data_IF_040966173314
#
_entry.id   IF_040966173314
#
_cell.length_a   1.000
_cell.length_b   1.000
_cell.length_c   1.000
_cell.angle_alpha   90.00
_cell.angle_beta   90.00
_cell.angle_gamma   90.00
#
_symmetry.space_group_name_H-M   'P 1'
#
loop_
_entity.id
_entity.type
_entity.pdbx_description
1 polymer ?
#
# COMPACT_ATOMS: atom_id res chain seq x y z
N UNK A 1 -30.71 62.44 -17.32
CA UNK A 1 -29.15 61.60 -17.90
C UNK A 1 -29.01 60.26 -17.16
N UNK A 2 -28.44 59.57 -18.23
CA UNK A 2 -29.06 59.20 -19.65
C UNK A 2 -27.65 59.92 -19.64
N UNK A 3 -26.81 58.76 -21.17
CA UNK A 3 -26.74 57.84 -21.68
C UNK A 3 -25.92 56.77 -21.34
N UNK A 4 -26.00 55.58 -21.31
CA UNK A 4 -25.91 54.31 -22.57
C UNK A 4 -24.25 55.10 -23.44
N UNK A 5 -24.12 53.90 -24.27
CA UNK A 5 -24.06 51.68 -24.55
C UNK A 5 -23.15 51.41 -24.85
N UNK A 6 -23.13 50.39 -24.71
CA UNK A 6 -22.30 49.78 -26.03
C UNK A 6 -20.57 49.13 -25.78
N UNK A 7 -20.18 48.16 -26.77
CA UNK A 7 -20.84 46.42 -26.86
C UNK A 7 -19.73 45.96 -27.45
N UNK A 8 -19.17 43.95 -26.96
CA UNK A 8 -19.32 42.97 -27.69
C UNK A 8 -17.64 43.47 -28.87
N UNK A 9 -17.10 42.23 -29.10
CA UNK A 9 -16.87 41.49 -29.86
C UNK A 9 -15.73 40.29 -29.14
N UNK A 10 -15.94 39.17 -29.70
CA UNK A 10 -14.92 37.99 -29.82
C UNK A 10 -13.69 37.82 -31.29
N UNK A 11 -12.66 37.88 -31.02
CA UNK A 11 -12.28 36.42 -31.73
C UNK A 11 -11.17 36.10 -31.39
N UNK A 12 -11.00 34.48 -31.65
CA UNK A 12 -9.76 34.14 -31.63
C UNK A 12 -9.31 33.71 -32.86
N UNK A 13 -8.04 33.41 -33.73
CA UNK A 13 -7.90 32.76 -34.30
C UNK A 13 -6.39 32.20 -34.76
N UNK A 14 -6.33 30.84 -34.82
CA UNK A 14 -5.08 30.40 -35.03
C UNK A 14 -4.39 31.06 -36.37
N UNK A 15 -2.81 30.45 -36.32
CA UNK A 15 -1.55 30.47 -37.44
C UNK A 15 -0.69 29.29 -36.82
N UNK A 16 -0.70 28.30 -37.50
CA UNK A 16 0.24 26.99 -37.51
C UNK A 16 1.14 27.33 -38.96
N UNK A 17 2.32 26.60 -38.95
CA UNK A 17 2.83 25.94 -39.94
C UNK A 17 3.87 26.85 -40.97
N UNK A 18 4.94 26.20 -41.76
CA UNK A 18 5.74 24.93 -41.51
C UNK A 18 7.01 25.47 -42.57
N UNK A 19 7.92 24.42 -42.53
CA UNK A 19 9.17 24.93 -43.48
C UNK A 19 10.34 25.70 -42.59
N UNK A 20 11.40 25.03 -42.78
CA UNK A 20 12.40 24.34 -43.79
C UNK A 20 13.57 24.47 -44.18
N UNK A 21 14.70 25.08 -44.30
CA UNK A 21 15.79 23.27 -44.23
C UNK A 21 17.22 24.10 -43.77
N UNK A 22 17.77 23.06 -43.91
CA UNK A 22 19.53 22.21 -43.64
C UNK A 22 20.23 23.01 -43.47
N UNK A 23 21.98 23.20 -42.68
CA UNK A 23 22.79 22.35 -42.99
C UNK A 23 23.63 21.31 -42.05
N UNK A 24 24.22 19.97 -42.93
CA UNK A 24 25.05 19.39 -41.93
C UNK A 24 26.10 19.12 -42.83
N UNK A 25 27.41 18.49 -43.29
CA UNK A 25 27.77 17.37 -42.42
C UNK A 25 29.65 17.54 -42.17
N UNK A 26 29.82 16.00 -41.38
CA UNK A 26 31.17 15.63 -41.32
C UNK A 26 32.23 16.07 -39.88
N UNK A 27 33.06 15.04 -39.13
CA UNK A 27 32.73 13.70 -39.25
C UNK A 27 34.06 13.19 -37.90
N UNK A 28 33.60 11.57 -38.29
CA UNK A 28 34.64 11.04 -36.92
C UNK A 28 33.99 10.10 -36.52
N UNK A 29 33.83 9.40 -37.19
CA UNK A 29 34.06 7.34 -36.37
C UNK A 29 34.69 6.67 -35.94
N UNK A 30 34.47 6.45 -34.29
CA UNK A 30 35.08 4.89 -34.09
C UNK A 30 34.66 4.09 -33.31
N UNK A 31 33.94 2.87 -33.21
CA UNK A 31 33.03 2.06 -32.43
C UNK A 31 33.90 1.91 -31.23
N UNK A 32 33.33 2.11 -30.21
CA UNK A 32 33.29 0.19 -29.10
C UNK A 32 32.05 0.01 -28.81
N UNK A 33 32.22 -0.98 -28.12
CA UNK A 33 30.65 -1.76 -28.04
C UNK A 33 29.95 -2.05 -26.42
N UNK A 34 28.88 -2.11 -26.78
CA UNK A 34 27.94 -2.67 -25.58
C UNK A 34 28.35 -2.53 -24.31
N UNK A 35 27.60 -0.94 -23.35
CA UNK A 35 26.49 -1.62 -22.37
C UNK A 35 25.72 -0.58 -21.99
N UNK A 36 24.47 -1.32 -21.42
CA UNK A 36 23.29 -0.60 -20.16
C UNK A 36 22.73 0.09 -21.48
N UNK A 37 21.59 -0.10 -21.92
CA UNK A 37 20.41 0.87 -22.53
C UNK A 37 19.27 -0.02 -22.33
N UNK A 38 18.26 0.07 -21.29
CA UNK A 38 17.77 -0.73 -20.49
C UNK A 38 17.12 -0.39 -19.42
N UNK A 39 16.19 0.42 -19.32
CA UNK A 39 15.02 1.24 -18.23
C UNK A 39 14.15 2.25 -18.06
N UNK A 40 14.56 3.17 -19.65
CA UNK A 40 13.44 3.56 -19.94
C UNK A 40 11.70 3.54 -20.43
N UNK A 41 11.79 1.87 -20.97
CA UNK A 41 10.20 1.87 -21.25
C UNK A 41 9.24 1.40 -20.12
N UNK A 42 9.86 0.93 -19.07
CA UNK A 42 8.67 0.71 -18.11
C UNK A 42 7.80 1.57 -17.55
N UNK A 43 8.28 2.75 -17.19
CA UNK A 43 7.39 3.80 -16.40
C UNK A 43 6.39 3.89 -16.92
N UNK A 44 6.37 4.03 -18.95
CA UNK A 44 5.57 4.69 -19.71
C UNK A 44 4.76 3.52 -19.41
N UNK A 45 4.67 2.43 -19.81
CA UNK A 45 4.21 1.13 -19.59
C UNK A 45 3.06 1.34 -17.98
N UNK A 46 3.61 1.43 -16.95
CA UNK A 46 3.12 1.69 -16.04
C UNK A 46 2.33 2.47 -15.70
N UNK A 47 2.35 3.79 -15.92
CA UNK A 47 1.95 5.19 -16.61
C UNK A 47 0.85 5.14 -17.31
N UNK A 48 0.46 4.39 -19.13
CA UNK A 48 -0.85 4.12 -19.49
C UNK A 48 -1.46 2.81 -18.74
N UNK A 49 -1.23 1.75 -17.63
CA UNK A 49 -1.84 1.26 -17.49
C UNK A 49 -2.12 2.03 -15.65
N UNK A 50 -1.98 2.77 -15.21
CA UNK A 50 -2.42 3.57 -14.26
C UNK A 50 -4.02 4.50 -14.84
N UNK A 51 -3.54 5.26 -15.71
CA UNK A 51 -4.59 5.61 -16.45
C UNK A 51 -5.79 4.60 -16.85
N UNK A 52 -5.95 3.36 -17.58
CA UNK A 52 -6.66 2.96 -17.80
C UNK A 52 -7.47 2.05 -15.99
N UNK A 53 -6.45 1.89 -14.94
CA UNK A 53 -7.09 1.40 -13.50
C UNK A 53 -8.00 3.38 -13.17
N UNK A 54 -7.91 4.31 -13.72
CA UNK A 54 -8.65 5.14 -13.45
C UNK A 54 -10.03 5.36 -13.86
N UNK A 55 -10.68 4.78 -15.12
CA UNK A 55 -11.58 4.99 -15.75
C UNK A 55 -12.60 4.28 -15.10
N UNK A 56 -14.09 5.04 -15.07
CA UNK A 56 -15.20 4.81 -14.23
C UNK A 56 -15.79 3.79 -13.78
N UNK A 57 -15.14 3.01 -14.50
CA UNK A 57 -16.19 1.51 -13.77
C UNK A 57 -16.13 1.14 -12.81
N UNK A 58 -15.36 1.17 -12.12
CA UNK A 58 -15.50 0.80 -10.64
C UNK A 58 -16.22 2.22 -9.27
N UNK A 59 -16.38 3.03 -10.08
CA UNK A 59 -17.12 4.44 -9.17
C UNK A 59 -18.47 4.01 -9.06
N UNK A 60 -19.16 3.62 -10.63
CA UNK A 60 -20.26 3.21 -10.67
C UNK A 60 -20.40 2.01 -9.71
N UNK A 61 -19.57 0.84 -10.02
CA UNK A 61 -20.08 -0.44 -9.17
C UNK A 61 -20.14 0.24 -7.75
N UNK A 62 -19.32 0.78 -6.93
CA UNK A 62 -19.59 1.45 -5.66
C UNK A 62 -20.84 2.26 -5.12
N UNK A 63 -21.14 3.13 -6.55
CA UNK A 63 -22.18 3.50 -6.05
C UNK A 63 -23.49 2.76 -5.68
N UNK A 64 -23.78 1.88 -6.34
CA UNK A 64 -24.61 0.83 -6.39
C UNK A 64 -24.29 -0.10 -5.48
N UNK A 65 -23.48 -0.15 -4.64
CA UNK A 65 -23.43 -0.89 -3.19
C UNK A 65 -23.67 -0.31 -2.08
N UNK A 66 -23.45 1.08 -1.55
CA UNK A 66 -23.79 2.13 -1.09
C UNK A 66 -25.34 2.62 -1.39
N UNK A 67 -25.93 2.27 -2.70
CA UNK A 67 -27.36 2.32 -2.45
C UNK A 67 -27.90 1.43 -1.66
N UNK A 68 -27.89 -0.36 -2.27
CA UNK A 68 -28.59 -1.30 -1.31
C UNK A 68 -28.23 -1.47 0.05
N UNK A 69 -27.03 -0.59 0.22
CA UNK A 69 -27.05 -1.03 2.10
C UNK A 69 -27.78 0.05 2.60
N UNK A 70 -27.88 1.22 1.73
CA UNK A 70 -28.95 2.22 2.79
C UNK A 70 -30.82 2.44 2.83
N UNK A 71 -30.85 1.27 1.96
CA UNK A 71 -32.70 0.67 1.57
C UNK A 71 -32.76 -0.01 3.29
N UNK A 72 -31.96 -1.16 3.31
CA UNK A 72 -31.88 -1.83 4.30
C UNK A 72 -32.45 -1.53 5.66
N UNK A 73 -32.01 -0.10 6.10
CA UNK A 73 -32.04 0.23 7.50
C UNK A 73 -33.28 1.24 7.24
N UNK A 74 -34.52 1.32 6.75
CA UNK A 74 -35.35 2.76 7.18
C UNK A 74 -36.92 1.91 6.83
N UNK A 75 -36.80 0.87 6.74
CA UNK A 75 -38.02 -0.19 7.01
C UNK A 75 -38.41 -0.95 8.01
N UNK A 76 -37.80 -0.94 8.84
CA UNK A 76 -38.35 -1.51 10.39
C UNK A 76 -38.42 -1.21 11.71
N UNK A 77 -39.73 0.14 10.83
CA UNK A 77 -40.97 0.53 12.14
C UNK A 77 -42.12 0.35 11.31
N UNK A 78 -43.21 0.53 12.22
CA UNK A 78 -44.72 0.11 11.14
C UNK A 78 -45.64 -1.03 10.99
N UNK A 79 -45.97 -1.36 11.98
CA UNK A 79 -47.25 -2.20 11.69
C UNK A 79 -48.12 -2.63 10.62
N UNK A 80 -48.48 -3.98 10.64
CA UNK A 80 -50.13 -4.98 10.75
C UNK A 80 -50.42 -4.04 9.38
N UNK A 81 -51.35 -5.02 9.01
CA UNK A 81 -52.90 -5.51 8.66
C UNK A 81 -52.24 -5.90 6.72
N UNK A 82 -53.08 -7.67 6.49
CA UNK A 82 -53.72 -7.95 5.75
C UNK A 82 -53.21 -7.93 4.37
N UNK A 83 -53.72 -9.02 3.63
CA UNK A 83 -53.82 -10.11 1.91
C UNK A 83 -53.08 -9.21 0.91
N UNK A 84 -52.54 -10.65 0.77
CA UNK A 84 -51.89 -10.02 -1.43
C UNK A 84 -51.31 -11.38 -1.67
N UNK A 85 -52.22 -12.20 -2.23
CA UNK A 85 -52.08 -13.43 -2.90
C UNK A 85 -50.74 -12.85 -4.31
N UNK A 86 -49.73 -13.06 -4.47
CA UNK A 86 -48.82 -12.94 -5.76
C UNK A 86 -48.48 -14.44 -5.98
N UNK A 87 -48.52 -15.24 -7.03
CA UNK A 87 -48.26 -16.17 -7.83
C UNK A 87 -46.84 -16.26 -8.32
N UNK A 88 -45.84 -17.19 -7.87
CA UNK A 88 -44.71 -17.24 -8.58
C UNK A 88 -44.72 -17.96 -9.60
N UNK A 89 -44.06 -17.99 -10.75
CA UNK A 89 -44.21 -18.66 -12.22
C UNK A 89 -42.92 -19.27 -12.28
N UNK A 90 -43.06 -20.67 -12.35
CA UNK A 90 -41.86 -21.55 -13.04
C UNK A 90 -40.58 -21.42 -12.97
N UNK A 91 -39.87 -21.81 -11.72
CA UNK A 91 -38.49 -22.53 -11.58
C UNK A 91 -38.35 -23.38 -11.81
N UNK A 92 -37.21 -24.01 -12.94
CA UNK A 92 -37.05 -25.10 -12.88
C UNK A 92 -36.81 -25.94 -11.47
N UNK A 93 -37.73 -27.20 -11.33
CA UNK A 93 -37.35 -28.18 -10.26
C UNK A 93 -36.26 -28.72 -10.43
N UNK A 94 -34.99 -28.97 -9.97
CA UNK A 94 -34.09 -29.67 -9.96
C UNK A 94 -34.91 -30.72 -8.48
N UNK A 95 -34.64 -31.84 -9.95
CA UNK A 95 -35.90 -33.26 -9.03
C UNK A 95 -34.52 -33.88 -8.03
N UNK A 96 -34.49 -32.87 -7.01
CA UNK A 96 -33.97 -33.79 -5.63
C UNK A 96 -34.96 -35.01 -5.67
N UNK A 97 -33.94 -35.51 -5.72
CA UNK A 97 -33.90 -37.23 -5.66
C UNK A 97 -34.90 -37.14 -4.06
N UNK A 98 -35.86 -37.63 -4.23
CA UNK A 98 -36.63 -38.21 -3.06
C UNK A 98 -35.86 -39.37 -2.19
N UNK A 99 -35.74 -39.11 -1.00
CA UNK A 99 -35.12 -40.23 -0.10
C UNK A 99 -35.65 -41.29 -0.09
N UNK A 100 -36.75 -41.63 -0.39
CA UNK A 100 -36.95 -42.64 -0.58
C UNK A 100 -37.07 -43.82 -1.46
N UNK A 101 -36.44 -43.19 -3.01
CA UNK A 101 -35.45 -44.19 -3.75
C UNK A 101 -34.01 -44.55 -3.22
N UNK A 102 -33.32 -43.59 -2.65
CA UNK A 102 -32.09 -44.25 -2.39
C UNK A 102 -32.03 -45.27 -0.85
N UNK A 103 -32.84 -45.29 -0.18
CA UNK A 103 -33.21 -46.44 1.03
C UNK A 103 -33.59 -47.35 0.74
N UNK A 104 -35.09 -47.39 -0.85
CA UNK A 104 -35.67 -48.51 -1.08
C UNK A 104 -34.20 -49.32 -2.03
N UNK A 105 -33.56 -48.60 -2.94
CA UNK A 105 -32.25 -49.33 -3.11
C UNK A 105 -31.02 -49.88 -2.44
N UNK A 106 -30.82 -49.36 -1.29
CA UNK A 106 -30.25 -50.04 -0.13
C UNK A 106 -31.07 -50.99 0.47
N UNK A 107 -31.95 -51.09 0.41
CA UNK A 107 -33.00 -52.13 1.20
C UNK A 107 -32.94 -53.38 -0.25
N UNK A 108 -32.97 -53.24 -1.46
CA UNK A 108 -32.84 -54.11 -2.65
C UNK A 108 -31.79 -54.79 -2.70
N UNK A 109 -30.31 -54.25 -2.34
CA UNK A 109 -29.08 -54.93 -2.07
C UNK A 109 -28.81 -55.71 -0.98
N UNK A 110 -29.29 -54.76 0.32
CA UNK A 110 -29.28 -55.70 1.09
C UNK A 110 -30.26 -57.11 1.36
N UNK A 111 -31.78 -57.09 0.33
CA UNK A 111 -31.97 -58.32 0.04
C UNK A 111 -30.99 -58.77 -0.65
N UNK A 112 -30.31 -58.76 -1.82
CA UNK A 112 -29.81 -59.72 -2.64
C UNK A 112 -28.14 -60.34 -2.16
N UNK A 113 -27.91 -59.71 -1.06
CA UNK A 113 -26.72 -59.76 0.17
C UNK A 113 -27.56 -61.00 0.81
N UNK A 114 -28.56 -60.99 1.56
CA UNK A 114 -29.09 -62.07 2.35
C UNK A 114 -29.40 -62.90 1.40
N UNK A 115 -30.15 -62.92 0.61
CA UNK A 115 -30.57 -64.36 -0.76
C UNK A 115 -29.64 -65.07 -1.23
N UNK A 116 -28.32 -64.38 -1.35
CA UNK A 116 -26.64 -65.10 -1.96
C UNK A 116 -26.54 -65.77 -0.54
N UNK A 117 -26.49 -65.31 0.52
CA UNK A 117 -25.80 -65.61 2.13
C UNK A 117 -26.98 -66.67 2.69
N UNK A 118 -27.99 -67.58 1.96
CA UNK A 118 -28.73 -68.23 2.54
C UNK A 118 -28.69 -69.39 1.10
N UNK A 119 -28.10 -69.37 -0.17
CA UNK A 119 -28.13 -70.38 -1.06
C UNK A 119 -29.27 -70.68 -1.96
N UNK A 120 -30.30 -69.74 -1.62
CA UNK A 120 -31.58 -69.43 -2.02
C UNK A 120 -31.85 -68.81 -3.37
N UNK A 121 -31.94 -69.61 -4.54
CA UNK A 121 -31.39 -68.97 -5.72
C UNK A 121 -33.08 -68.49 -6.54
N UNK A 122 -34.34 -68.42 -5.79
CA UNK A 122 -35.75 -68.00 -6.33
C UNK A 122 -35.53 -66.83 -5.65
N UNK A 123 -34.80 -66.45 -4.08
CA UNK A 123 -34.29 -65.01 -3.76
C UNK A 123 -33.32 -64.43 -3.99
N UNK A 124 -32.22 -64.95 -4.57
CA UNK A 124 -31.40 -64.18 -5.30
C UNK A 124 -31.39 -63.53 -5.93
N UNK A 125 -32.30 -64.42 -7.20
CA UNK A 125 -32.84 -64.18 -8.75
C UNK A 125 -33.80 -62.61 -8.48
N UNK A 126 -34.79 -63.01 -7.72
CA UNK A 126 -35.98 -62.03 -8.03
C UNK A 126 -35.11 -60.48 -7.00
N UNK A 127 -34.45 -60.97 -6.06
CA UNK A 127 -33.26 -59.51 -5.39
C UNK A 127 -32.71 -59.12 -6.47
N UNK A 128 -31.70 -59.28 -7.37
CA UNK A 128 -31.11 -59.22 -8.68
C UNK A 128 -32.02 -58.40 -9.58
N UNK A 129 -33.04 -59.10 -10.00
CA UNK A 129 -34.29 -58.49 -11.00
C UNK A 129 -34.38 -56.99 -10.14
N UNK A 130 -34.83 -57.05 -9.24
CA UNK A 130 -35.54 -55.95 -8.36
C UNK A 130 -34.17 -54.56 -8.59
N UNK A 131 -32.88 -55.14 -8.06
CA UNK A 131 -31.98 -54.10 -7.85
C UNK A 131 -31.02 -53.40 -9.17
N UNK A 132 -31.58 -54.09 -10.38
CA UNK A 132 -30.59 -53.92 -11.72
C UNK A 132 -31.68 -52.89 -12.14
N UNK A 133 -33.49 -53.06 -11.70
CA UNK A 133 -34.44 -52.24 -12.74
C UNK A 133 -34.37 -50.49 -11.94
N UNK A 134 -34.46 -50.82 -10.54
CA UNK A 134 -34.26 -49.75 -9.57
C UNK A 134 -32.72 -49.18 -9.89
N UNK A 135 -32.26 -49.74 -9.89
CA UNK A 135 -30.36 -48.89 -10.53
C UNK A 135 -30.57 -48.36 -11.99
N UNK A 136 -31.31 -49.05 -12.46
CA UNK A 136 -31.66 -48.32 -14.09
C UNK A 136 -32.19 -47.02 -14.03
N UNK A 137 -33.74 -47.42 -13.24
CA UNK A 137 -34.05 -46.17 -13.12
C UNK A 137 -33.42 -44.70 -12.22
N UNK A 138 -32.70 -45.05 -10.98
CA UNK A 138 -32.04 -43.63 -10.72
C UNK A 138 -30.86 -43.57 -11.55
N UNK A 139 -30.13 -44.43 -12.79
CA UNK A 139 -29.26 -43.60 -13.33
C UNK A 139 -30.19 -42.94 -15.29
N UNK A 140 -30.53 -43.07 -15.88
CA UNK A 140 -30.86 -43.09 -16.89
C UNK A 140 -31.30 -41.27 -16.73
N UNK A 141 -32.07 -40.88 -15.53
CA UNK A 141 -32.02 -39.86 -15.84
C UNK A 141 -30.97 -39.11 -15.35
N UNK A 142 -29.66 -39.44 -14.96
CA UNK A 142 -28.57 -38.30 -14.13
C UNK A 142 -27.66 -38.65 -15.79
N UNK A 143 -27.58 -39.67 -16.44
CA UNK A 143 -27.27 -40.38 -17.99
C UNK A 143 -27.87 -38.75 -18.67
N UNK A 144 -29.00 -39.06 -18.81
CA UNK A 144 -29.79 -38.01 -20.25
C UNK A 144 -29.10 -36.18 -19.53
N UNK A 145 -29.11 -35.87 -18.50
CA UNK A 145 -28.40 -34.89 -18.28
C UNK A 145 -26.90 -34.19 -18.82
N UNK A 146 -25.89 -35.70 -18.45
CA UNK A 146 -25.00 -35.66 -18.37
C UNK A 146 -24.56 -35.53 -19.98
N UNK A 147 -25.58 -36.19 -20.79
CA UNK A 147 -25.74 -36.46 -22.27
C UNK A 147 -26.00 -35.03 -23.10
N UNK A 148 -27.10 -34.38 -22.50
CA UNK A 148 -27.75 -33.03 -22.68
C UNK A 148 -26.47 -32.21 -22.47
N UNK A 149 -25.41 -32.39 -21.76
CA UNK A 149 -24.55 -31.23 -21.51
C UNK A 149 -23.15 -31.44 -22.52
N UNK A 150 -23.28 -32.49 -22.41
CA UNK A 150 -21.78 -32.56 -23.42
C UNK A 150 -22.22 -32.52 -24.95
N UNK A 151 -23.13 -32.71 -25.43
CA UNK A 151 -23.62 -33.07 -26.58
C UNK A 151 -24.77 -32.08 -27.27
N UNK A 152 -24.63 -30.89 -28.40
CA UNK A 152 -25.62 -30.13 -28.56
C UNK A 152 -26.80 -31.24 -29.55
N UNK A 153 -27.94 -30.70 -29.50
CA UNK A 153 -29.25 -31.51 -30.17
C UNK A 153 -28.84 -32.35 -31.61
N UNK A 154 -28.31 -31.51 -32.21
CA UNK A 154 -27.76 -32.12 -33.84
C UNK A 154 -26.69 -32.77 -33.82
N UNK A 155 -25.80 -33.03 -32.42
CA UNK A 155 -24.66 -33.98 -32.33
C UNK A 155 -25.56 -35.14 -32.00
N UNK A 156 -26.05 -35.15 -30.89
CA UNK A 156 -26.64 -35.89 -30.14
C UNK A 156 -27.94 -37.08 -31.13
N UNK A 157 -28.67 -36.43 -32.14
CA UNK A 157 -29.10 -37.07 -33.34
C UNK A 157 -28.25 -37.94 -34.27
N UNK A 158 -27.28 -37.44 -34.18
CA UNK A 158 -26.20 -37.54 -35.53
C UNK A 158 -25.28 -39.22 -34.68
N UNK A 159 -24.72 -38.69 -33.28
CA UNK A 159 -24.55 -39.92 -32.77
C UNK A 159 -25.17 -41.35 -32.63
N UNK A 160 -26.19 -41.10 -32.16
CA UNK A 160 -27.62 -42.31 -31.93
C UNK A 160 -27.72 -42.97 -33.45
N UNK A 161 -28.20 -41.82 -34.68
CA UNK A 161 -27.56 -42.81 -36.14
C UNK A 161 -26.53 -43.25 -36.44
N UNK A 162 -25.56 -42.68 -36.06
CA UNK A 162 -23.93 -43.45 -36.48
C UNK A 162 -24.13 -44.50 -35.63
N UNK A 163 -24.14 -45.16 -34.51
CA UNK A 163 -24.50 -46.41 -33.50
C UNK A 163 -25.77 -46.98 -34.55
N UNK A 164 -26.71 -46.63 -34.57
CA UNK A 164 -27.86 -47.60 -35.59
C UNK A 164 -27.21 -47.79 -36.96
N UNK A 165 -26.40 -46.99 -37.08
CA UNK A 165 -26.14 -47.52 -39.05
C UNK A 165 -24.91 -48.24 -38.50
N UNK A 166 -24.00 -48.35 -37.84
CA UNK A 166 -22.99 -49.12 -37.32
C UNK A 166 -23.40 -50.52 -36.81
N UNK A 167 -24.42 -50.93 -36.49
CA UNK A 167 -25.11 -52.03 -35.59
C UNK A 167 -25.58 -52.59 -36.87
N UNK A 168 -26.81 -51.67 -37.77
CA UNK A 168 -27.23 -52.52 -38.70
C UNK A 168 -26.61 -53.00 -39.98
N UNK A 169 -25.19 -52.17 -40.42
CA UNK A 169 -24.00 -52.92 -41.25
C UNK A 169 -23.50 -53.90 -40.24
N UNK A 170 -22.92 -54.00 -39.12
CA UNK A 170 -22.55 -55.21 -39.00
C UNK A 170 -23.35 -56.30 -38.84
N UNK A 171 -25.03 -56.40 -38.69
CA UNK A 171 -25.85 -57.47 -39.13
C UNK A 171 -26.03 -57.77 -40.31
N UNK A 172 -26.34 -56.49 -41.36
CA UNK A 172 -26.17 -57.16 -42.62
C UNK A 172 -25.04 -57.79 -43.00
N UNK A 173 -23.55 -57.42 -42.20
CA UNK A 173 -22.69 -58.47 -42.88
C UNK A 173 -22.39 -59.54 -41.75
N UNK A 174 -23.30 -59.94 -40.94
CA UNK A 174 -23.24 -61.17 -40.25
C UNK A 174 -24.26 -61.83 -40.73
N UNK A 175 -25.16 -61.60 -41.49
CA UNK A 175 -26.31 -62.37 -41.96
C UNK A 175 -26.30 -62.46 -43.17
N UNK A 176 -25.16 -62.25 -44.53
CA UNK A 176 -24.89 -62.19 -45.67
C UNK A 176 -23.66 -63.22 -46.09
N UNK A 177 -23.90 -64.16 -46.79
CA UNK A 177 -22.32 -65.06 -47.16
C UNK A 177 -21.72 -64.56 -48.17
N UNK A 178 -21.07 -63.05 -47.95
CA UNK A 178 -20.25 -62.41 -48.57
C UNK A 178 -18.71 -62.72 -48.35
N UNK A 179 -18.15 -63.61 -49.40
CA UNK A 179 -16.48 -64.10 -48.42
C UNK A 179 -15.82 -62.83 -48.99
N UNK A 180 -15.73 -61.81 -47.08
CA UNK A 180 -15.12 -61.10 -46.99
C UNK A 180 -13.45 -61.48 -47.10
N UNK A 181 -12.58 -60.34 -47.88
CA UNK A 181 -11.37 -61.05 -48.14
C UNK A 181 -10.56 -60.17 -47.61
N UNK A 182 -10.14 -61.10 -46.72
CA UNK A 182 -9.35 -60.25 -45.22
C UNK A 182 -8.35 -59.63 -45.53
N UNK A 183 -7.39 -60.24 -46.33
CA UNK A 183 -6.12 -59.75 -46.53
C UNK A 183 -6.00 -57.57 -47.62
N UNK A 184 -6.89 -57.72 -48.15
CA UNK A 184 -7.92 -56.34 -48.17
C UNK A 184 -7.88 -55.60 -47.29
N UNK A 185 -9.15 -56.09 -45.90
CA UNK A 185 -8.92 -55.47 -44.90
C UNK A 185 -7.49 -54.94 -43.66
N UNK A 186 -6.49 -55.82 -44.07
CA UNK A 186 -5.60 -55.97 -43.36
C UNK A 186 -4.52 -54.41 -44.40
N UNK A 187 -4.30 -54.02 -44.73
CA UNK A 187 -3.90 -52.88 -45.81
C UNK A 187 -5.04 -51.25 -45.63
N UNK A 188 -6.07 -51.71 -45.21
CA UNK A 188 -7.12 -50.59 -45.36
C UNK A 188 -6.87 -50.03 -43.15
N UNK A 189 -6.45 -51.07 -42.16
CA UNK A 189 -6.12 -51.10 -41.22
C UNK A 189 -4.86 -50.61 -40.87
N UNK A 190 -4.06 -50.41 -41.75
CA UNK A 190 -2.46 -50.27 -41.01
C UNK A 190 -2.51 -48.64 -41.81
N UNK A 191 -3.55 -48.22 -43.11
CA UNK A 191 -3.83 -46.52 -43.26
C UNK A 191 -4.54 -46.37 -42.13
N UNK A 192 -5.51 -46.69 -41.26
CA UNK A 192 -6.27 -46.51 -40.13
C UNK A 192 -5.09 -45.77 -39.29
N UNK A 193 -4.43 -47.19 -38.90
CA UNK A 193 -3.17 -47.13 -37.75
C UNK A 193 -2.36 -45.88 -38.27
N UNK A 194 -1.72 -45.91 -39.38
CA UNK A 194 -0.77 -44.57 -39.80
C UNK A 194 -1.70 -43.21 -39.35
N UNK A 195 -2.96 -42.97 -39.45
CA UNK A 195 -3.87 -41.59 -39.56
C UNK A 195 -4.35 -41.83 -38.19
N UNK A 196 -4.31 -42.44 -37.37
CA UNK A 196 -4.16 -42.51 -36.12
C UNK A 196 -3.57 -41.78 -35.25
N UNK A 197 -1.84 -42.61 -35.56
CA UNK A 197 -0.80 -42.07 -35.06
C UNK A 197 -0.57 -40.79 -35.10
N UNK A 198 -0.98 -40.08 -36.65
CA UNK A 198 -1.11 -38.50 -36.67
C UNK A 198 -1.49 -37.85 -36.21
N UNK A 199 -3.42 -38.38 -35.47
CA UNK A 199 -3.85 -38.08 -35.21
C UNK A 199 -3.74 -37.55 -33.84
N UNK A 200 -3.01 -38.84 -32.86
CA UNK A 200 -2.64 -38.83 -31.95
C UNK A 200 -1.25 -37.54 -31.46
N UNK A 201 -0.53 -37.19 -32.16
CA UNK A 201 0.82 -36.57 -32.62
C UNK A 201 -0.23 -35.00 -32.90
N UNK A 202 -0.62 -34.54 -33.59
CA UNK A 202 -1.63 -33.71 -33.49
C UNK A 202 -2.32 -33.35 -32.29
N UNK A 203 -2.64 -33.92 -31.48
CA UNK A 203 -3.43 -33.94 -30.30
C UNK A 203 -2.63 -33.61 -29.23
N UNK A 204 -1.36 -34.14 -29.13
CA UNK A 204 -0.29 -34.21 -28.44
C UNK A 204 0.38 -32.71 -28.37
N UNK A 205 0.53 -32.46 -29.63
CA UNK A 205 1.03 -30.82 -29.57
C UNK A 205 0.01 -29.60 -29.24
N UNK A 206 -0.90 -30.42 -29.53
CA UNK A 206 -2.35 -29.15 -29.53
C UNK A 206 -2.56 -29.52 -27.54
N UNK A 207 -2.36 -30.19 -26.58
CA UNK A 207 -2.30 -30.13 -25.23
C UNK A 207 -0.90 -29.44 -24.63
N UNK A 208 0.14 -30.14 -25.11
CA UNK A 208 1.26 -29.19 -24.95
C UNK A 208 1.26 -27.75 -24.93
N UNK A 209 0.91 -27.35 -26.21
CA UNK A 209 0.68 -25.62 -26.37
C UNK A 209 -0.82 -25.29 -25.09
N UNK A 210 -1.86 -26.50 -24.99
CA UNK A 210 -2.41 -25.20 -24.30
C UNK A 210 -1.64 -25.24 -22.70
N UNK A 211 -1.14 -26.24 -22.28
CA UNK A 211 -0.50 -26.38 -20.96
C UNK A 211 0.58 -25.53 -20.83
N UNK A 212 1.23 -25.04 -21.66
CA UNK A 212 2.20 -23.76 -21.98
C UNK A 212 1.12 -22.31 -21.44
N UNK A 213 0.24 -22.69 -22.59
CA UNK A 213 -0.50 -21.23 -22.36
C UNK A 213 -1.30 -21.23 -20.73
N UNK A 214 -1.56 -21.93 -20.65
CA UNK A 214 -1.90 -22.35 -19.43
C UNK A 214 -0.88 -21.37 -18.12
N UNK A 215 0.09 -22.60 -17.73
CA UNK A 215 1.48 -22.28 -16.69
C UNK A 215 1.40 -20.80 -17.30
N UNK A 216 1.63 -20.44 -18.61
CA UNK A 216 2.08 -18.71 -18.51
C UNK A 216 1.03 -17.51 -17.02
N UNK A 217 -0.29 -18.24 -17.81
CA UNK A 217 -1.04 -17.09 -17.35
C UNK A 217 -1.32 -17.73 -16.21
N UNK A 218 -1.49 -18.41 -15.44
CA UNK A 218 -1.12 -18.67 -13.93
C UNK A 218 0.16 -17.59 -13.37
N UNK A 219 0.86 -17.75 -13.49
CA UNK A 219 2.23 -17.41 -13.60
C UNK A 219 2.31 -15.62 -13.73
N UNK A 220 1.58 -15.23 -14.60
CA UNK A 220 1.30 -13.64 -14.43
C UNK A 220 0.17 -13.34 -13.63
N UNK A 221 -0.84 -14.19 -13.73
CA UNK A 221 -2.08 -13.73 -12.52
C UNK A 221 -1.26 -13.91 -11.05
N UNK A 222 -0.40 -14.89 -10.84
CA UNK A 222 0.30 -14.33 -9.41
C UNK A 222 1.27 -13.54 -9.16
N UNK A 223 1.68 -13.00 -10.10
CA UNK A 223 3.13 -11.93 -10.05
C UNK A 223 1.91 -10.69 -9.64
N UNK A 224 0.71 -10.47 -10.37
CA UNK A 224 0.28 -9.45 -10.69
C UNK A 224 -0.74 -9.27 -9.03
N UNK A 225 -1.54 -10.82 -8.80
CA UNK A 225 -1.88 -11.09 -7.59
C UNK A 225 -0.90 -10.11 -6.31
N UNK A 226 0.54 -10.73 -6.18
CA UNK A 226 1.66 -10.53 -5.29
C UNK A 226 1.72 -9.26 -5.24
N UNK A 227 1.99 -8.50 -6.46
CA UNK A 227 2.37 -6.99 -6.62
C UNK A 227 1.15 -6.50 -6.07
N UNK A 228 -0.16 -6.52 -6.37
CA UNK A 228 -0.98 -6.13 -5.88
C UNK A 228 -1.73 -5.82 -4.20
N UNK A 229 -1.20 -7.31 -3.62
CA UNK A 229 -1.25 -7.34 -2.50
C UNK A 229 -0.42 -6.83 -1.43
N UNK A 230 1.58 -6.50 -2.28
CA UNK A 230 2.08 -5.95 -1.16
C UNK A 230 1.67 -4.10 -1.04
N UNK A 231 1.29 -3.80 -2.90
CA UNK A 231 1.03 -2.34 -2.35
C UNK A 231 -0.66 -2.35 -1.50
N UNK A 232 -1.47 -3.06 -1.40
CA UNK A 232 -2.29 -3.34 -0.05
C UNK A 232 -1.29 -3.18 1.12
N UNK A 233 -0.62 -3.49 1.48
CA UNK A 233 0.29 -3.85 2.82
C UNK A 233 0.86 -2.51 2.98
N UNK A 234 0.94 -2.30 1.81
CA UNK A 234 2.09 -0.48 1.94
C UNK A 234 1.26 0.31 2.59
N UNK A 235 0.03 0.69 2.36
CA UNK A 235 -1.17 1.17 2.17
C UNK A 235 -1.75 0.95 3.81
N UNK A 236 -1.82 0.18 4.16
CA UNK A 236 -2.60 -0.22 5.52
C UNK A 236 -1.68 -0.04 6.64
N UNK A 237 -0.05 0.00 6.10
CA UNK A 237 0.61 0.28 7.13
C UNK A 237 1.19 1.67 7.27
N UNK A 238 0.66 2.24 6.09
CA UNK A 238 0.55 3.56 6.40
C UNK A 238 -0.20 4.71 6.54
N UNK A 239 -1.82 3.70 6.74
CA UNK A 239 -3.11 4.44 6.96
C UNK A 239 -2.77 3.88 9.02
N UNK A 240 -2.51 2.91 9.37
CA UNK A 240 -2.56 2.11 10.73
C UNK A 240 -1.43 3.49 11.43
N UNK A 241 -0.47 3.71 10.68
CA UNK A 241 0.87 4.76 11.37
C UNK A 241 -0.22 6.15 11.73
N UNK A 242 -0.88 6.33 10.77
CA UNK A 242 -1.56 7.98 10.48
C UNK A 242 -2.67 7.61 11.85
N UNK A 243 -3.57 6.76 11.44
CA UNK A 243 -4.76 6.67 12.79
C UNK A 243 -3.56 6.96 13.99
N UNK A 244 -2.66 6.28 14.09
CA UNK A 244 -1.66 6.05 15.72
C UNK A 244 -1.26 7.52 15.90
N UNK A 245 -0.79 8.15 14.76
CA UNK A 245 -0.15 9.48 15.17
C UNK A 245 -1.66 10.86 15.56
N UNK A 246 -2.76 10.46 15.05
CA UNK A 246 -3.74 11.13 14.99
C UNK A 246 -4.50 10.63 16.47
N UNK A 247 -4.29 9.33 16.82
CA UNK A 247 -4.86 9.21 18.40
C UNK A 247 -4.22 10.06 19.22
N UNK A 248 -2.73 9.73 18.86
CA UNK A 248 -1.57 10.47 19.90
C UNK A 248 -1.70 12.13 19.93
N UNK A 249 -2.17 13.04 19.31
CA UNK A 249 -2.40 14.26 18.57
C UNK A 249 -3.83 14.48 19.72
N UNK A 250 -5.02 13.62 19.15
CA UNK A 250 -6.00 13.81 20.49
C UNK A 250 -5.40 13.53 21.93
N UNK A 251 -4.69 12.52 22.05
CA UNK A 251 -4.26 12.19 23.65
C UNK A 251 -3.67 13.13 23.97
N UNK A 252 -2.77 13.71 23.32
CA UNK A 252 -1.82 15.15 23.99
C UNK A 252 -2.86 16.01 24.06
N UNK A 253 -3.74 16.60 23.46
CA UNK A 253 -4.71 18.05 22.83
C UNK A 253 -5.54 17.94 24.20
N UNK A 254 -6.28 16.50 24.66
CA UNK A 254 -6.95 16.06 26.05
C UNK A 254 -6.50 16.01 27.11
N UNK A 255 -4.44 16.14 27.32
CA UNK A 255 -4.30 15.86 28.53
C UNK A 255 -3.52 17.47 28.19
N UNK A 256 -3.94 18.10 27.72
CA UNK A 256 -2.90 19.87 27.48
C UNK A 256 -3.78 20.64 27.54
N UNK A 257 -5.08 20.85 27.01
CA UNK A 257 -6.41 21.42 27.17
C UNK A 257 -7.52 21.41 28.04
N UNK A 258 -7.53 22.24 28.34
CA UNK A 258 -8.96 22.77 28.86
C UNK A 258 -10.36 22.44 28.00
N UNK A 259 -11.46 22.49 28.35
CA UNK A 259 -12.56 22.67 27.75
C UNK A 259 -12.97 23.90 27.18
N UNK A 260 -12.22 24.67 27.21
CA UNK A 260 -12.10 26.28 26.45
C UNK A 260 -11.07 26.01 25.12
N UNK A 261 -10.09 25.16 25.47
CA UNK A 261 -9.14 24.82 24.42
C UNK A 261 -7.96 25.86 24.67
N UNK A 262 -7.78 25.94 26.44
CA UNK A 262 -6.42 26.82 26.49
C UNK A 262 -5.39 25.75 27.07
N UNK A 263 -4.21 25.77 27.22
CA UNK A 263 -3.48 25.18 28.02
C UNK A 263 -3.46 25.09 29.34
N UNK A 264 -4.12 23.86 29.90
CA UNK A 264 -3.92 23.77 31.42
C UNK A 264 -3.00 22.41 31.27
N UNK A 265 -1.80 22.77 31.80
CA UNK A 265 -0.70 21.56 31.63
C UNK A 265 -0.59 21.34 33.49
N UNK A 266 -0.97 20.15 33.91
CA UNK A 266 -0.22 20.00 35.33
C UNK A 266 0.70 19.27 35.01
N UNK A 267 1.84 19.33 36.49
CA UNK A 267 2.91 18.65 36.77
C UNK A 267 2.54 17.09 36.47
N UNK A 268 1.53 16.27 36.76
CA UNK A 268 1.23 15.21 36.12
C UNK A 268 1.21 14.40 34.75
N UNK A 269 0.29 15.64 34.21
CA UNK A 269 -0.22 15.61 32.94
C UNK A 269 0.94 15.71 31.75
N UNK A 270 2.03 16.76 31.96
CA UNK A 270 3.17 16.74 31.68
C UNK A 270 3.79 15.75 31.75
N UNK A 271 4.16 14.64 32.69
CA UNK A 271 4.87 13.57 32.77
C UNK A 271 4.38 12.42 31.89
N UNK A 272 2.97 12.06 31.58
CA UNK A 272 1.80 11.66 31.20
C UNK A 272 2.10 11.84 29.60
N UNK A 273 2.23 13.08 29.38
CA UNK A 273 2.69 13.66 27.98
C UNK A 273 4.18 13.69 26.91
N UNK A 274 5.38 13.52 28.01
CA UNK A 274 6.39 12.90 27.65
C UNK A 274 6.31 11.60 27.98
N UNK A 275 5.92 10.95 28.52
CA UNK A 275 5.55 9.01 28.44
C UNK A 275 5.09 8.47 27.23
N UNK A 276 3.96 9.68 26.55
CA UNK A 276 3.06 9.00 25.73
C UNK A 276 3.87 9.77 24.53
N UNK A 277 4.99 11.15 24.41
CA UNK A 277 5.64 11.16 23.31
C UNK A 277 6.76 10.62 23.07
N UNK A 278 7.56 10.03 23.99
CA UNK A 278 8.38 8.72 24.03
C UNK A 278 8.13 7.67 23.80
N UNK A 279 7.08 7.16 23.38
CA UNK A 279 6.09 6.16 23.29
C UNK A 279 5.97 5.72 21.62
N UNK A 280 5.36 7.00 21.21
CA UNK A 280 5.00 7.06 19.73
C UNK A 280 6.28 7.37 19.10
N UNK A 281 6.97 8.29 19.79
CA UNK A 281 8.55 8.77 18.86
C UNK A 281 9.44 7.09 18.78
N UNK A 282 9.15 6.51 19.66
CA UNK A 282 9.75 5.39 19.67
C UNK A 282 9.10 4.42 18.65
N UNK A 283 7.67 4.53 18.10
CA UNK A 283 7.17 3.62 17.22
C UNK A 283 7.15 4.06 16.02
N UNK A 284 6.72 5.23 15.36
CA UNK A 284 7.06 5.45 14.05
C UNK A 284 8.32 5.81 13.35
N UNK A 285 7.79 5.85 12.32
CA UNK A 285 9.03 6.36 11.54
C UNK A 285 9.55 7.74 11.09
N UNK A 286 10.55 8.11 10.18
CA UNK A 286 11.39 9.09 10.02
C UNK A 286 9.99 10.56 9.44
N UNK A 287 9.08 10.29 9.16
CA UNK A 287 8.07 11.19 8.95
C UNK A 287 7.13 10.86 9.43
N UNK A 288 6.90 10.32 10.62
CA UNK A 288 6.06 10.40 11.73
C UNK A 288 6.69 11.51 12.37
N UNK A 289 8.15 10.69 13.23
CA UNK A 289 8.74 12.05 14.18
C UNK A 289 8.52 13.26 13.46
N UNK A 290 9.03 13.68 12.47
CA UNK A 290 9.17 14.87 11.52
C UNK A 290 7.74 16.01 12.02
N UNK A 291 6.75 15.04 12.12
CA UNK A 291 4.90 15.59 12.02
C UNK A 291 5.07 15.60 13.37
N UNK A 292 5.53 15.11 14.42
CA UNK A 292 5.23 15.10 15.81
C UNK A 292 5.67 16.18 15.82
N UNK A 293 7.03 16.11 16.04
CA UNK A 293 7.84 17.50 16.46
C UNK A 293 7.24 18.64 16.12
N UNK A 294 7.13 18.77 14.99
CA UNK A 294 6.29 19.92 14.36
C UNK A 294 5.29 20.37 15.14
N UNK A 295 3.97 19.48 15.01
CA UNK A 295 2.83 19.59 15.67
C UNK A 295 3.40 20.12 17.36
N UNK A 296 4.26 19.32 17.89
CA UNK A 296 4.39 19.61 19.32
C UNK A 296 5.42 21.57 19.26
N UNK A 297 6.21 21.69 18.55
CA UNK A 297 6.64 22.97 18.43
C UNK A 297 5.23 24.01 18.04
N UNK A 298 4.37 23.99 17.15
CA UNK A 298 3.75 24.48 16.80
C UNK A 298 2.55 25.14 17.58
N UNK A 299 2.03 24.03 18.67
CA UNK A 299 1.43 24.06 19.62
C UNK A 299 2.59 24.53 20.84
N UNK A 300 3.20 25.24 20.38
CA UNK A 300 4.42 25.70 21.88
C UNK A 300 4.22 24.53 23.08
N UNK A 301 4.43 23.41 22.60
CA UNK A 301 4.58 22.22 23.73
C UNK A 301 6.06 22.47 24.41
N UNK A 302 6.77 22.24 22.94
CA UNK A 302 8.31 22.46 23.39
C UNK A 302 8.69 23.94 23.65
N UNK A 303 8.42 24.60 23.70
CA UNK A 303 8.72 26.03 24.08
C UNK A 303 8.61 26.38 25.79
N UNK A 304 9.53 26.42 26.20
CA UNK A 304 9.26 26.47 27.71
C UNK A 304 8.62 28.65 28.21
N UNK A 305 7.30 27.77 28.43
CA UNK A 305 6.39 28.59 28.50
C UNK A 305 6.49 29.55 30.37
N UNK A 306 6.12 30.56 30.35
CA UNK A 306 6.26 31.70 31.54
C UNK A 306 4.72 31.48 32.06
N UNK A 307 5.18 30.47 33.97
CA UNK A 307 4.02 30.43 34.32
C UNK A 307 3.10 30.78 35.65
N UNK A 308 2.27 30.92 35.99
CA UNK A 308 2.02 31.44 37.20
C UNK A 308 2.17 31.01 38.24
N UNK A 309 2.61 31.42 39.59
CA UNK A 309 3.37 31.00 40.52
C UNK A 309 2.28 30.19 41.45
N UNK A 310 1.14 30.61 41.49
CA UNK A 310 0.11 30.48 42.78
C UNK A 310 -0.42 29.09 41.94
N UNK A 311 -0.86 29.33 40.40
CA UNK A 311 -1.87 28.35 39.43
C UNK A 311 -1.01 27.67 38.89
N UNK A 312 0.09 27.61 38.68
CA UNK A 312 0.72 27.13 37.29
C UNK A 312 0.85 26.91 36.07
N UNK A 313 -0.31 27.29 35.64
CA UNK A 313 -0.75 27.52 34.60
C UNK A 313 -0.27 28.65 33.55
N UNK A 314 -0.05 27.93 32.20
CA UNK A 314 1.01 28.79 31.35
C UNK A 314 0.04 30.42 30.99
N UNK A 315 0.31 31.59 31.27
CA UNK A 315 0.19 32.95 31.22
C UNK A 315 0.56 33.52 29.91
N UNK A 316 -0.87 34.07 29.42
CA UNK A 316 -0.84 34.80 28.16
C UNK A 316 0.33 35.82 27.91
N UNK A 317 0.76 36.18 26.52
CA UNK A 317 1.84 37.25 26.28
C UNK A 317 0.98 38.71 25.79
N UNK A 318 -0.47 38.28 25.97
CA UNK A 318 -1.05 40.06 26.10
C UNK A 318 -1.41 40.20 24.44
N UNK A 319 -0.99 38.95 23.53
CA UNK A 319 -1.19 39.20 22.05
C UNK A 319 -2.00 37.69 21.48
N UNK A 320 -2.32 37.30 22.34
CA UNK A 320 -3.34 35.95 21.87
C UNK A 320 -2.28 34.42 21.32
N UNK A 321 -1.11 34.49 21.99
CA UNK A 321 -0.05 33.81 22.73
C UNK A 321 0.58 33.44 23.94
N UNK A 322 0.96 32.21 24.13
CA UNK A 322 1.82 32.33 25.73
C UNK A 322 2.64 32.90 25.67
N UNK A 323 3.03 33.40 26.66
CA UNK A 323 4.32 34.47 27.21
C UNK A 323 5.28 33.26 27.37
N UNK A 324 6.53 33.24 26.51
CA UNK A 324 7.80 32.54 26.51
C UNK A 324 8.25 33.02 27.59
N UNK A 325 9.40 32.32 28.65
CA UNK A 325 10.28 32.16 29.49
C UNK A 325 11.28 31.56 29.17
N UNK A 326 12.51 31.87 28.61
CA UNK A 326 13.57 31.06 28.38
C UNK A 326 14.75 30.99 29.19
N UNK A 327 14.48 31.42 30.99
CA UNK A 327 15.08 31.26 31.88
C UNK A 327 14.55 30.36 33.18
N UNK A 328 13.34 31.38 32.97
CA UNK A 328 12.42 30.43 34.67
C UNK A 328 11.34 29.52 33.85
N UNK A 329 10.95 29.77 32.44
CA UNK A 329 9.47 28.64 31.70
C UNK A 329 9.80 27.51 31.77
N UNK A 330 8.67 26.96 32.29
CA UNK A 330 9.16 25.27 32.04
C UNK A 330 8.25 24.79 30.62
N UNK A 331 8.67 23.86 30.10
CA UNK A 331 8.15 23.42 28.88
C UNK A 331 6.73 22.12 29.25
N UNK A 332 6.24 21.83 27.74
CA UNK A 332 4.73 20.97 28.54
C UNK A 332 5.60 19.64 28.15
N UNK A 333 6.14 19.64 26.96
CA UNK A 333 6.98 18.28 26.84
C UNK A 333 8.68 18.58 26.90
N UNK A 334 8.96 17.71 27.58
CA UNK A 334 10.89 17.67 27.71
C UNK A 334 11.17 16.84 26.31
N UNK A 335 12.30 17.15 24.98
CA UNK A 335 12.48 15.53 24.48
C UNK A 335 13.39 15.38 24.82
N UNK A 336 14.30 15.86 25.73
CA UNK A 336 15.41 15.35 26.53
C UNK A 336 16.34 13.92 25.95
N UNK A 337 16.28 13.21 25.81
CA UNK A 337 16.49 11.77 25.08
C UNK A 337 16.44 11.27 24.19
N UNK A 338 15.02 11.47 23.72
CA UNK A 338 13.85 11.13 22.96
C UNK A 338 14.53 10.70 21.56
N UNK A 339 15.19 11.96 21.11
CA UNK A 339 15.47 11.92 19.14
C UNK A 339 17.24 11.70 19.13
N UNK A 340 18.00 11.20 20.52
CA UNK A 340 19.19 10.89 20.10
C UNK A 340 19.49 9.42 19.06
N UNK A 341 20.25 9.79 18.27
CA UNK A 341 20.39 7.99 17.45
C UNK A 341 19.12 8.36 16.36
N UNK A 342 18.18 9.53 16.19
CA UNK A 342 16.90 9.21 15.50
C UNK A 342 17.27 9.62 13.82
N UNK A 343 16.46 9.16 13.02
CA UNK A 343 16.65 9.08 11.52
C UNK A 343 15.86 10.21 11.93
N UNK A 344 15.76 11.09 10.96
CA UNK A 344 14.52 12.76 10.90
C UNK A 344 14.97 12.67 9.11
N UNK A 345 16.05 12.12 8.43
CA UNK A 345 16.23 12.50 7.29
C UNK A 345 15.29 13.18 6.05
N UNK A 346 15.36 13.58 5.45
CA UNK A 346 14.62 14.06 4.31
C UNK A 346 13.07 14.92 4.59
N UNK A 347 13.22 15.35 5.56
CA UNK A 347 11.84 15.64 6.26
C UNK A 347 11.85 17.48 6.00
N UNK A 348 10.93 18.39 6.25
CA UNK A 348 10.44 19.26 6.32
C UNK A 348 10.04 19.36 7.91
N UNK A 349 10.95 20.62 8.87
CA UNK A 349 11.44 20.40 10.00
C UNK A 349 11.72 21.82 10.26
N UNK A 350 10.97 22.85 9.25
CA UNK A 350 11.13 24.08 9.26
C UNK A 350 10.41 25.00 10.61
N UNK A 351 10.56 26.03 11.18
CA UNK A 351 9.71 26.69 12.25
C UNK A 351 9.92 25.87 13.66
N UNK A 352 10.55 24.49 13.72
CA UNK A 352 10.49 23.62 14.73
C UNK A 352 11.44 24.11 15.80
N UNK A 353 10.98 24.08 17.16
CA UNK A 353 11.58 24.55 18.38
C UNK A 353 12.13 23.08 18.75
N UNK A 354 13.43 22.53 18.55
CA UNK A 354 14.07 21.78 18.97
C UNK A 354 15.19 21.87 20.31
N UNK A 355 15.07 23.43 20.89
CA UNK A 355 16.00 23.67 21.77
C UNK A 355 15.94 22.74 22.85
N UNK A 356 17.46 22.92 23.55
CA UNK A 356 17.67 21.91 24.43
C UNK A 356 17.87 20.22 24.65
N UNK A 357 17.11 20.01 22.77
CA UNK A 357 17.14 18.46 22.50
C UNK A 357 18.48 17.83 22.16
N UNK A 358 18.63 16.45 22.92
CA UNK A 358 19.36 15.55 22.66
C UNK A 358 19.24 15.00 21.43
N UNK A 359 20.13 15.55 20.03
CA UNK A 359 19.95 15.02 18.63
C UNK A 359 21.52 14.46 18.31
N UNK A 360 22.23 13.53 19.95
CA UNK A 360 23.31 12.84 19.42
C UNK A 360 23.10 11.89 18.22
N UNK A 361 24.31 11.46 17.59
CA UNK A 361 23.78 10.22 16.25
C UNK A 361 22.84 10.77 15.55
N UNK A 362 22.04 11.82 15.45
CA UNK A 362 20.77 11.85 14.70
C UNK A 362 21.00 12.19 13.11
N UNK A 363 20.13 11.45 12.71
CA UNK A 363 20.38 11.76 10.86
C UNK A 363 19.54 13.25 10.57
N UNK A 364 19.91 14.52 10.51
CA UNK A 364 18.96 15.44 9.77
C UNK A 364 19.53 15.82 8.43
N UNK A 365 20.39 14.63 8.06
CA UNK A 365 20.33 14.67 6.70
C UNK A 365 19.51 15.13 5.60
N UNK A 366 19.58 16.05 4.71
CA UNK A 366 18.70 16.57 3.72
C UNK A 366 17.26 17.33 4.34
N UNK A 367 17.32 17.55 5.63
CA UNK A 367 16.46 17.88 6.20
C UNK A 367 15.86 19.55 5.55
N UNK A 368 14.92 20.13 5.78
CA UNK A 368 14.56 21.85 5.53
C UNK A 368 14.55 21.76 6.73
N UNK A 369 15.30 22.43 7.37
CA UNK A 369 15.77 23.37 8.40
C UNK A 369 15.40 24.81 9.04
N UNK A 370 14.67 25.15 8.10
CA UNK A 370 14.66 26.80 7.62
C UNK A 370 13.93 27.44 8.64
N UNK A 371 14.42 28.39 9.33
CA UNK A 371 14.11 29.01 10.78
C UNK A 371 13.82 27.70 11.81
N UNK A 372 14.31 26.73 12.28
CA UNK A 372 14.13 26.13 13.30
C UNK A 372 15.57 26.18 14.30
N UNK A 373 14.92 26.49 15.50
CA UNK A 373 15.78 26.89 17.21
C UNK A 373 16.29 25.55 17.20
N UNK A 374 17.53 25.11 17.01
CA UNK A 374 18.63 24.34 17.60
C UNK A 374 20.01 25.02 18.66
N UNK A 375 19.05 25.81 19.33
CA UNK A 375 19.27 26.77 20.46
C UNK A 375 20.10 25.28 21.19
N UNK A 376 20.94 25.45 21.96
CA UNK A 376 21.45 24.49 23.29
C UNK A 376 21.09 23.50 23.15
N UNK A 377 21.14 22.74 21.58
CA UNK A 377 21.24 21.32 21.07
C UNK A 377 22.36 20.39 21.65
N UNK A 378 22.52 19.27 21.80
CA UNK A 378 23.51 18.46 21.38
C UNK A 378 23.20 17.72 20.23
N UNK A 379 24.27 18.04 19.29
CA UNK A 379 24.38 17.90 18.01
C UNK A 379 25.70 16.71 17.67
N UNK A 380 26.17 16.15 18.73
CA UNK A 380 27.22 15.58 18.71
C UNK A 380 27.26 14.10 17.84
N UNK A 381 28.04 13.71 16.77
CA UNK A 381 27.78 12.87 16.00
C UNK A 381 26.98 12.87 15.06
N UNK A 382 26.27 13.80 14.99
CA UNK A 382 24.81 14.46 14.13
C UNK A 382 25.40 14.17 12.94
N UNK A 383 24.69 13.85 11.75
CA UNK A 383 24.51 14.04 10.57
C UNK A 383 23.64 15.31 10.21
N UNK A 384 24.09 16.31 9.59
CA UNK A 384 23.33 17.25 8.89
C UNK A 384 23.86 17.52 7.49
N UNK A 385 24.24 16.80 6.73
CA UNK A 385 24.57 16.59 5.08
C UNK A 385 23.21 17.19 4.54
N UNK A 386 23.67 17.77 3.54
CA UNK A 386 22.57 18.58 2.44
C UNK A 386 21.54 18.66 3.04
N UNK A 387 21.69 19.03 3.96
CA UNK A 387 20.51 19.98 5.17
C UNK A 387 20.34 21.32 5.18
N UNK A 388 18.97 22.19 4.67
CA UNK A 388 19.12 23.60 4.51
C UNK A 388 18.60 24.39 6.01
N UNK A 389 20.04 25.26 6.23
CA UNK A 389 20.20 25.64 7.41
C UNK A 389 19.82 27.02 7.38
N UNK A 390 19.28 27.31 6.39
CA UNK A 390 18.80 29.15 5.97
C UNK A 390 18.40 29.83 7.56
N UNK A 391 18.39 30.94 7.74
CA UNK A 391 17.59 31.24 9.20
C UNK A 391 17.42 30.53 10.62
N UNK A 392 18.48 29.37 10.46
CA UNK A 392 18.52 28.76 11.48
C UNK A 392 19.06 29.47 12.79
N UNK A 393 18.66 28.85 14.11
CA UNK A 393 19.21 29.44 15.26
C UNK A 393 20.56 28.59 16.25
N UNK A 394 21.70 28.50 15.82
CA UNK A 394 22.43 27.25 17.15
C UNK A 394 22.49 28.16 18.21
N UNK A 395 22.25 29.16 18.16
CA UNK A 395 22.66 30.17 19.98
C UNK A 395 21.84 31.38 19.79
N UNK A 396 21.43 32.17 20.85
CA UNK A 396 20.60 33.56 21.55
C UNK A 396 21.81 34.30 21.37
N UNK A 397 21.85 35.78 21.56
CA UNK A 397 23.04 36.75 21.83
C UNK A 397 23.53 37.09 20.59
N UNK A 398 25.39 37.69 20.67
CA UNK A 398 25.81 37.46 19.62
C UNK A 398 27.13 36.58 18.80
N UNK A 399 27.19 36.31 18.04
CA UNK A 399 28.22 35.52 17.60
C UNK A 399 29.72 35.27 18.25
N UNK A 400 29.97 36.34 18.67
CA UNK A 400 31.25 36.74 19.46
C UNK A 400 31.28 36.42 20.69
N UNK A 401 30.36 36.22 21.62
CA UNK A 401 30.38 35.59 22.89
C UNK A 401 29.36 34.20 22.91
N UNK A 402 29.09 34.03 21.95
CA UNK A 402 27.79 32.46 21.76
C UNK A 402 28.82 31.72 22.27
N UNK A 403 29.07 30.74 23.20
CA UNK A 403 29.64 29.63 23.56
C UNK A 403 28.43 28.38 24.11
N UNK A 404 29.00 26.90 23.73
CA UNK A 404 27.92 25.82 23.65
C UNK A 404 27.50 26.18 25.44
N UNK A 405 26.48 25.04 25.18
CA UNK A 405 26.16 24.83 26.83
C UNK A 405 26.83 23.89 27.57
N UNK A 406 27.25 25.23 28.96
CA UNK A 406 27.44 24.34 30.06
C UNK A 406 26.75 23.27 30.95
N UNK A 407 27.06 22.39 31.50
CA UNK A 407 26.66 21.50 33.09
C UNK A 407 26.18 22.73 33.85
N UNK A 408 27.03 23.21 34.31
CA UNK A 408 27.22 23.97 35.28
C UNK A 408 27.06 25.48 35.53
N UNK A 409 27.13 25.91 34.42
CA UNK A 409 26.80 27.44 33.99
C UNK A 409 25.25 27.62 33.50
N UNK A 410 24.34 28.54 33.89
CA UNK A 410 23.11 29.01 33.29
C UNK A 410 23.49 29.64 32.08
N UNK A 411 21.94 29.41 30.95
CA UNK A 411 22.19 30.06 29.80
C UNK A 411 22.02 31.58 29.97
N UNK A 412 23.03 32.70 29.55
CA UNK A 412 23.00 33.83 29.51
C UNK A 412 22.55 34.27 27.98
N UNK A 413 21.12 34.54 27.92
CA UNK A 413 19.95 34.71 26.68
C UNK A 413 20.33 36.17 26.11
N UNK A 414 20.99 37.13 26.56
CA UNK A 414 21.38 38.75 26.81
C UNK A 414 22.72 38.58 25.88
N UNK A 415 24.49 37.78 26.50
CA UNK A 415 25.08 38.28 26.17
C UNK A 415 25.52 36.65 24.76
N UNK A 416 24.71 35.46 24.53
CA UNK A 416 25.19 34.53 23.83
C UNK A 416 25.68 33.41 24.62
N UNK A 417 26.07 33.79 25.76
CA UNK A 417 27.18 32.73 26.49
C UNK A 417 26.10 31.56 27.10
N UNK A 418 26.67 29.93 27.10
CA UNK A 418 26.01 28.78 27.62
C UNK A 418 24.59 28.92 26.48
N UNK A 419 24.60 29.68 25.74
CA UNK A 419 23.10 29.14 24.93
C UNK A 419 23.23 28.54 23.20
N UNK A 420 24.73 28.12 23.34
CA UNK A 420 24.89 27.50 22.02
C UNK A 420 24.50 26.16 21.66
N UNK A 421 24.49 25.56 20.33
CA UNK A 421 24.53 24.16 20.11
C UNK A 421 26.16 23.77 20.60
N UNK A 422 25.81 22.58 20.99
CA UNK A 422 26.73 21.48 20.69
C UNK A 422 27.53 20.78 19.68
N UNK A 423 28.45 21.56 18.68
CA UNK A 423 28.46 20.78 17.42
C UNK A 423 29.67 20.27 16.79
N UNK A 424 30.12 19.06 18.02
CA UNK A 424 31.67 18.50 17.94
C UNK A 424 31.48 17.12 16.78
N UNK A 425 32.01 16.60 16.23
CA UNK A 425 32.11 15.90 15.41
C UNK A 425 30.66 15.93 14.45
N UNK A 426 30.68 16.59 14.10
CA UNK A 426 29.03 16.86 13.09
C UNK A 426 29.17 16.85 11.28
N UNK A 427 28.81 16.55 10.80
CA UNK A 427 28.68 16.30 9.23
C UNK A 427 28.20 17.34 8.90
N UNK A 428 28.54 18.32 8.34
CA UNK A 428 28.05 19.69 7.58
C UNK A 428 28.12 19.76 6.61
N UNK A 429 28.54 18.43 5.53
CA UNK A 429 28.86 18.46 3.99
C UNK A 429 27.81 18.69 3.30
N UNK A 430 28.03 19.47 2.00
CA UNK A 430 26.52 20.16 1.35
C UNK A 430 26.06 21.31 1.44
N UNK A 431 25.77 21.34 3.12
CA UNK A 431 24.78 22.15 3.88
C UNK A 431 24.37 23.27 3.08
N UNK A 432 23.02 23.50 2.53
CA UNK A 432 22.68 24.49 1.90
C UNK A 432 22.01 25.86 2.84
N UNK A 433 22.97 26.88 2.25
CA UNK A 433 22.37 28.36 2.89
C UNK A 433 22.30 28.41 3.96
N UNK A 434 23.82 28.40 4.44
CA UNK A 434 23.89 27.91 6.03
C UNK A 434 24.26 29.44 6.28
N UNK A 435 23.67 30.04 7.34
CA UNK A 435 24.30 31.70 7.94
C UNK A 435 25.37 31.74 8.55
N UNK A 436 25.96 33.09 8.01
CA UNK A 436 27.06 33.17 8.46
C UNK A 436 27.56 33.57 9.69
N UNK A 437 26.88 33.76 10.55
CA UNK A 437 26.72 33.92 12.22
C UNK A 437 26.46 32.63 12.55
N UNK A 438 25.96 31.46 11.93
CA UNK A 438 26.13 29.89 12.38
C UNK A 438 27.43 29.20 11.85
N UNK A 439 27.94 29.86 10.34
CA UNK A 439 29.18 29.53 9.82
C UNK A 439 30.34 30.05 11.09
N UNK A 440 30.06 30.97 11.52
CA UNK A 440 31.10 31.57 12.62
C UNK A 440 31.29 30.99 14.13
N UNK A 441 30.31 30.63 14.57
CA UNK A 441 29.80 29.56 15.44
C UNK A 441 30.19 28.37 15.54
N UNK A 442 29.89 27.36 14.63
CA UNK A 442 30.38 26.28 14.17
C UNK A 442 31.98 25.81 13.71
N UNK A 443 32.65 26.94 12.65
CA UNK A 443 33.89 27.18 13.32
C UNK A 443 34.64 27.25 14.38
N UNK A 444 33.83 27.57 15.03
CA UNK A 444 34.96 28.28 16.55
C UNK A 444 34.53 26.78 17.44
N UNK A 445 33.67 26.43 17.66
CA UNK A 445 33.51 24.92 18.57
C UNK A 445 33.21 23.87 17.99
N UNK A 446 32.90 23.29 16.81
CA UNK A 446 33.36 22.37 16.27
C UNK A 446 34.44 20.87 15.96
N UNK A 447 35.59 21.69 16.64
CA UNK A 447 36.52 20.58 16.18
C UNK A 447 37.19 20.43 14.46
N UNK A 448 38.31 20.08 15.06
CA UNK A 448 38.83 19.62 13.23
C UNK A 448 38.08 18.64 12.42
N UNK A 449 37.52 17.90 12.84
CA UNK A 449 36.42 16.75 11.86
C UNK A 449 35.54 17.56 11.07
N UNK A 450 34.88 18.33 11.99
CA UNK A 450 33.94 19.19 11.69
C UNK A 450 33.78 20.43 10.60
N UNK A 451 35.01 21.30 10.68
CA UNK A 451 35.76 22.51 10.26
C UNK A 451 36.04 21.85 8.85
N UNK A 452 36.29 20.40 8.36
CA UNK A 452 36.95 19.96 7.17
C UNK A 452 34.98 20.04 6.62
N UNK A 453 33.93 19.63 6.65
CA UNK A 453 33.25 19.45 6.18
C UNK A 453 32.07 20.85 5.50
N UNK A 454 32.60 21.83 6.87
CA UNK A 454 31.65 23.26 6.60
C UNK A 454 31.84 23.92 5.27
N UNK A 455 30.73 24.04 4.80
CA UNK A 455 30.72 24.53 3.05
C UNK A 455 31.44 26.43 3.28
N UNK A 456 32.61 26.11 2.58
CA UNK A 456 33.22 27.71 2.56
C UNK A 456 34.25 27.69 3.41
N UNK A 457 34.54 26.21 4.00
CA UNK A 457 35.43 26.48 4.79
C UNK A 457 35.66 27.27 6.58
N UNK A 458 36.75 27.30 7.05
CA UNK A 458 36.68 28.10 8.41
C UNK A 458 38.19 28.43 8.60
N UNK A 459 38.66 29.20 7.15
CA UNK A 459 39.50 30.05 7.42
C UNK A 459 39.84 31.65 8.19
N UNK A 460 40.97 32.03 8.76
CA UNK A 460 40.86 33.05 9.71
C UNK A 460 39.76 32.91 10.87
N UNK A 461 38.89 31.77 11.25
CA UNK A 461 38.36 31.92 12.37
C UNK A 461 39.19 30.90 13.15
N UNK A 462 39.52 31.51 14.65
CA UNK A 462 39.97 30.07 16.01
C UNK A 462 39.30 29.21 16.30
N UNK A 463 40.16 28.09 16.77
CA UNK A 463 38.83 27.02 17.20
C UNK A 463 39.13 26.83 18.96
N UNK A 464 38.23 26.91 19.32
CA UNK A 464 38.49 27.73 20.94
C UNK A 464 37.53 25.91 21.03
N UNK A 465 37.75 24.95 20.80
CA UNK A 465 37.32 23.75 21.50
C UNK A 465 38.73 22.64 21.57
N UNK A 466 39.56 22.98 20.94
CA UNK A 466 40.93 22.28 21.54
C UNK A 466 41.88 22.98 21.87
N UNK A 467 41.94 24.66 22.29
CA UNK A 467 42.66 24.94 22.95
C UNK A 467 42.27 24.48 25.05
N UNK A 468 41.03 24.21 24.72
CA UNK A 468 40.52 23.65 26.45
C UNK A 468 40.94 22.12 26.53
N UNK A 469 41.81 21.63 25.60
CA UNK A 469 42.10 19.92 26.07
C UNK A 469 43.43 19.99 26.26
N UNK A 470 44.10 21.07 26.59
CA UNK A 470 45.59 20.93 27.11
C UNK A 470 45.79 21.23 28.58
N UNK A 471 45.00 21.46 29.59
CA UNK A 471 45.28 20.92 30.93
C UNK A 471 44.66 20.05 31.73
#
# INVERSE_FOLDING_TARGET
MSIESNSHTNESLNRDSILENQLSPEDGDRNDKNFLSVTGNKEQEINDVLAVLQSEQNRIKLSKASQYKANDKSKNDGANSDKGNYVYRNGTSLNILQPKATVIALLAIALTIIGISLDNLFIGALGILVSLFLSGTILIPWFKVVLSEWLTPQQRSLTIALIGLTIAVIAIVRFSDVPINWDASGTLAEWFGALGQILIAIIAVYVAWRQYVISKNLTIQQNLLTVQQNNLTIQQNSITQQQTIDSYFQGISDLVLDDEGLLEDWPQERLLAEGRTAAILGSVDAQGKAKIIRFLSQSKLLTPLKRDSHLGRAIFDGKGGYAEDRYYGVRVIDLGVMLAGADLSRNDLRWTDLSDANLVRANLSDCDLVKANLARCILYEANLSDSDLNSTRFFYGTAENASPRSRDCPPNYKTGEYTGAVVQNVDFSNVKRMPERVKHYCCTWCGEKSRATIPGGCEGIPNKLEEGTGD
#
